data_IF_006540114641
#
_entry.id   IF_006540114641
#
_cell.length_a   1.000
_cell.length_b   1.000
_cell.length_c   1.000
_cell.angle_alpha   90.00
_cell.angle_beta   90.00
_cell.angle_gamma   90.00
#
_symmetry.space_group_name_H-M   'P 1'
#
loop_
_entity.id
_entity.type
_entity.pdbx_description
1 polymer ?
#
# COMPACT_ATOMS: atom_id res chain seq x y z
N UNK A 1 -16.45 12.55 8.63
CA UNK A 1 -15.56 13.44 8.03
C UNK A 1 -14.17 13.33 8.24
N UNK A 2 -13.09 12.62 7.51
CA UNK A 2 -11.85 13.42 7.90
C UNK A 2 -11.36 14.12 7.01
N UNK A 3 -11.06 15.13 7.79
CA UNK A 3 -10.20 16.21 7.23
C UNK A 3 -8.92 16.16 7.20
N UNK A 4 -8.14 16.69 6.10
CA UNK A 4 -6.71 16.88 6.28
C UNK A 4 -5.99 17.70 5.29
N UNK A 5 -4.71 18.26 5.86
CA UNK A 5 -4.07 19.68 5.09
C UNK A 5 -3.68 19.32 3.71
N UNK A 6 -4.59 20.17 2.84
CA UNK A 6 -4.08 19.92 1.30
C UNK A 6 -2.60 20.54 0.86
N UNK A 7 -2.34 21.29 1.25
CA UNK A 7 -1.09 21.91 1.52
C UNK A 7 0.20 21.43 1.83
N UNK A 8 0.36 20.31 2.20
CA UNK A 8 1.30 18.97 2.33
C UNK A 8 0.91 18.14 1.72
N UNK A 9 1.80 17.66 1.02
CA UNK A 9 1.73 16.12 -0.22
C UNK A 9 2.34 14.94 1.13
N UNK A 10 1.72 14.74 2.40
CA UNK A 10 2.31 13.84 3.00
C UNK A 10 1.61 12.26 2.98
N UNK A 11 2.57 11.25 3.43
CA UNK A 11 1.90 10.08 2.46
C UNK A 11 0.24 9.91 3.57
N UNK A 12 -0.84 10.96 4.49
CA UNK A 12 -1.76 10.69 4.58
C UNK A 12 -2.45 11.65 3.65
N UNK A 13 -1.97 12.34 2.72
CA UNK A 13 -2.67 12.75 1.12
C UNK A 13 -3.01 12.26 0.38
N UNK A 14 -1.31 11.36 0.03
CA UNK A 14 -1.50 10.50 -0.51
C UNK A 14 -2.22 9.58 -1.08
N UNK A 15 -2.76 8.95 0.26
CA UNK A 15 -3.57 7.83 0.33
C UNK A 15 -5.03 8.14 0.22
N UNK A 16 -5.17 9.82 0.65
CA UNK A 16 -6.62 9.96 0.65
C UNK A 16 -7.17 10.49 -0.62
N UNK A 17 -5.98 10.83 -1.53
CA UNK A 17 -5.98 11.15 -2.98
C UNK A 17 -6.50 10.13 -4.02
N UNK A 18 -5.48 8.83 -3.38
CA UNK A 18 -5.86 7.52 -4.37
C UNK A 18 -6.89 6.71 -3.48
N UNK A 19 -7.49 6.90 -2.30
CA UNK A 19 -8.91 6.69 -2.18
C UNK A 19 -9.88 7.22 -3.01
N UNK A 20 -9.82 8.42 -3.33
CA UNK A 20 -10.31 9.34 -3.79
C UNK A 20 -11.02 9.18 -5.29
N UNK A 21 -9.56 8.87 -5.79
CA UNK A 21 -9.80 8.59 -7.35
C UNK A 21 -10.70 7.57 -7.84
N UNK A 22 -11.39 6.70 -6.86
CA UNK A 22 -11.96 5.49 -6.71
C UNK A 22 -13.30 5.91 -7.02
N UNK A 23 -14.08 5.82 -7.95
CA UNK A 23 -15.51 5.95 -7.74
C UNK A 23 -15.98 6.76 -8.46
N UNK A 24 -15.32 6.89 -9.75
CA UNK A 24 -15.00 8.28 -10.76
C UNK A 24 -15.09 9.91 -10.09
N UNK A 25 -13.79 9.64 -8.86
CA UNK A 25 -13.30 11.15 -8.46
C UNK A 25 -14.61 11.52 -7.79
N UNK A 26 -15.75 11.02 -7.18
CA UNK A 26 -17.19 11.93 -6.58
C UNK A 26 -16.92 11.67 -5.09
N UNK A 27 -15.69 11.80 -4.79
CA UNK A 27 -15.09 12.31 -3.58
C UNK A 27 -15.91 11.56 -2.70
N UNK A 28 -16.52 10.60 -3.01
CA UNK A 28 -17.59 9.34 -2.00
C UNK A 28 -17.03 8.15 -2.36
N UNK A 29 -16.65 7.13 -0.91
CA UNK A 29 -16.47 5.78 -1.14
C UNK A 29 -17.64 5.18 -0.39
N UNK A 30 -18.19 4.37 -0.63
CA UNK A 30 -18.82 3.35 0.42
C UNK A 30 -17.93 2.65 1.32
N UNK A 31 -18.79 2.47 2.69
CA UNK A 31 -18.10 2.09 3.44
C UNK A 31 -17.77 0.23 3.59
N UNK A 32 -17.38 -0.08 3.88
CA UNK A 32 -17.44 -1.60 3.57
C UNK A 32 -18.47 -2.24 4.51
N UNK A 33 -19.03 -3.75 3.89
CA UNK A 33 -20.45 -4.37 4.71
C UNK A 33 -20.52 -4.18 6.15
N UNK A 34 -19.05 -4.83 6.64
CA UNK A 34 -19.30 -5.15 7.98
C UNK A 34 -19.55 -3.57 8.98
N UNK A 35 -18.94 -2.50 8.56
CA UNK A 35 -19.35 -1.13 9.10
C UNK A 35 -20.12 -0.85 9.40
N UNK A 36 -21.12 -1.32 7.91
CA UNK A 36 -22.75 -0.63 7.83
C UNK A 36 -23.35 -1.61 8.76
N UNK A 37 -23.81 -3.05 8.73
CA UNK A 37 -24.28 -3.78 9.28
C UNK A 37 -24.29 -4.49 10.53
N UNK A 38 -22.64 -4.00 11.14
CA UNK A 38 -22.82 -4.54 12.28
C UNK A 38 -22.27 -3.24 13.21
N UNK A 39 -22.98 -3.11 14.06
CA UNK A 39 -23.11 -2.39 15.19
C UNK A 39 -22.04 -2.96 16.22
N UNK A 40 -22.03 -4.23 16.58
CA UNK A 40 -20.73 -4.59 17.32
C UNK A 40 -19.44 -4.82 16.81
N UNK A 41 -19.07 -4.16 15.48
CA UNK A 41 -17.91 -4.05 15.21
C UNK A 41 -16.59 -3.36 15.79
N UNK A 42 -16.20 -3.70 16.65
CA UNK A 42 -15.71 -3.13 17.75
C UNK A 42 -14.43 -2.61 17.12
N UNK A 43 -13.55 -1.37 17.21
CA UNK A 43 -12.46 -1.03 16.48
C UNK A 43 -11.67 -1.25 16.59
N UNK A 44 -11.43 -1.43 18.31
CA UNK A 44 -10.26 -1.90 18.74
C UNK A 44 -10.44 -3.90 19.48
N UNK A 45 -9.34 -4.55 19.30
CA UNK A 45 -9.43 -5.62 19.67
C UNK A 45 -10.75 -6.67 19.48
N UNK A 46 -11.64 -6.26 18.12
CA UNK A 46 -12.60 -7.32 17.62
C UNK A 46 -12.00 -8.43 16.76
N UNK A 47 -12.60 -10.17 17.95
CA UNK A 47 -12.26 -10.77 17.19
C UNK A 47 -12.30 -11.34 15.82
N UNK A 48 -11.37 -11.32 14.85
CA UNK A 48 -10.80 -11.16 13.45
C UNK A 48 -11.81 -12.34 12.59
N UNK A 49 -12.30 -13.10 14.03
CA UNK A 49 -13.27 -14.11 13.46
C UNK A 49 -14.47 -14.03 11.97
N UNK A 50 -15.25 -12.66 12.55
CA UNK A 50 -16.67 -12.50 11.78
C UNK A 50 -16.27 -11.99 10.35
N UNK A 51 -14.78 -11.49 10.26
CA UNK A 51 -14.67 -11.04 9.10
C UNK A 51 -14.15 -12.30 7.48
N UNK A 52 -15.24 -12.64 6.91
CA UNK A 52 -14.99 -13.92 5.70
C UNK A 52 -14.50 -13.54 4.80
N UNK A 53 -13.32 -12.79 4.65
CA UNK A 53 -12.27 -11.75 3.54
C UNK A 53 -10.83 -12.26 4.06
N UNK A 54 -10.48 -12.76 4.93
CA UNK A 54 -8.33 -12.29 5.06
C UNK A 54 -7.88 -13.54 4.09
N UNK A 55 -6.98 -13.09 4.01
CA UNK A 55 -5.97 -13.02 3.14
C UNK A 55 -4.93 -13.63 3.20
N UNK A 56 -3.54 -14.20 2.96
CA UNK A 56 -2.27 -14.02 3.12
C UNK A 56 -1.68 -13.32 1.47
N UNK A 57 -0.67 -12.47 1.82
CA UNK A 57 -0.31 -11.75 0.22
C UNK A 57 1.35 -12.25 0.63
N UNK A 58 2.01 -12.32 -1.37
CA UNK A 58 2.45 -12.81 -0.96
C UNK A 58 3.53 -11.89 -2.33
N UNK A 59 4.37 -11.13 -1.68
CA UNK A 59 4.83 -10.24 -2.81
C UNK A 59 5.94 -10.50 -4.13
N UNK A 60 6.26 -10.39 -4.42
CA UNK A 60 8.08 -11.00 -5.37
C UNK A 60 8.32 -9.38 -6.17
N UNK A 61 8.75 -8.97 -6.21
CA UNK A 61 9.57 -7.54 -6.69
C UNK A 61 10.85 -7.82 -7.83
N UNK A 62 9.70 -8.12 -8.55
CA UNK A 62 11.16 -8.26 -9.70
C UNK A 62 11.81 -7.09 -10.41
N UNK A 63 11.38 -6.56 -11.49
CA UNK A 63 11.95 -4.88 -11.65
C UNK A 63 11.27 -3.87 -12.09
N UNK A 64 11.96 -2.71 -12.28
CA UNK A 64 11.45 -1.23 -12.76
C UNK A 64 11.78 -0.58 -13.60
N UNK A 65 11.35 -0.15 -14.37
CA UNK A 65 11.22 0.33 -15.89
C UNK A 65 10.88 2.16 -15.56
N UNK A 66 12.00 2.82 -16.32
CA UNK A 66 11.36 4.39 -15.99
C UNK A 66 11.25 5.15 -14.78
N UNK A 67 11.93 4.37 -13.55
CA UNK A 67 11.76 5.27 -12.21
C UNK A 67 12.07 6.30 -12.02
N UNK A 68 13.28 6.67 -12.34
CA UNK A 68 14.38 7.70 -12.21
C UNK A 68 15.18 8.23 -13.47
N UNK A 69 15.80 9.11 -13.36
CA UNK A 69 17.12 10.33 -13.82
C UNK A 69 18.10 9.23 -13.31
N UNK A 70 19.36 9.01 -13.90
CA UNK A 70 20.54 8.28 -13.73
C UNK A 70 21.44 9.20 -12.85
N UNK A 71 20.97 9.68 -12.36
CA UNK A 71 21.47 10.67 -11.59
C UNK A 71 21.37 9.95 -9.94
N UNK A 72 20.51 9.30 -9.35
CA UNK A 72 20.15 8.95 -8.44
C UNK A 72 20.91 7.43 -7.72
N UNK A 73 22.23 7.18 -7.72
CA UNK A 73 23.17 6.25 -6.92
C UNK A 73 22.73 5.01 -6.44
N UNK A 74 21.18 5.43 -5.42
CA UNK A 74 20.44 4.46 -4.88
C UNK A 74 18.86 4.69 -4.36
N UNK A 75 18.60 3.59 -5.68
CA UNK A 75 17.09 3.55 -5.40
C UNK A 75 16.70 2.72 -4.55
N UNK A 76 15.42 2.63 -3.82
CA UNK A 76 14.86 2.08 -3.25
C UNK A 76 13.19 1.65 -3.60
N UNK A 77 12.47 0.37 -3.33
CA UNK A 77 11.65 0.20 -3.24
C UNK A 77 11.12 -0.17 -2.06
N UNK A 78 9.88 0.55 -1.19
CA UNK A 78 9.30 0.22 -0.49
C UNK A 78 7.85 -0.23 -0.10
N UNK A 79 7.53 -1.08 0.16
CA UNK A 79 6.16 -1.77 0.42
C UNK A 79 5.64 -1.86 1.08
N UNK A 80 4.51 -1.25 1.60
CA UNK A 80 4.30 -1.34 2.85
C UNK A 80 2.00 -1.60 3.23
N UNK A 81 1.81 -1.86 3.83
CA UNK A 81 0.52 -2.82 4.50
C UNK A 81 -0.20 -1.11 4.87
N UNK A 82 -1.43 -0.26 4.75
CA UNK A 82 -1.81 0.36 5.75
C UNK A 82 -3.53 -0.27 5.89
N UNK A 83 -4.02 0.04 7.10
CA UNK A 83 -5.55 -0.23 7.26
C UNK A 83 -5.25 -0.79 8.96
N UNK A 84 -6.41 -1.17 9.14
CA UNK A 84 -7.23 -1.39 10.60
C UNK A 84 -5.89 -2.38 11.19
N UNK A 85 -5.67 -2.20 12.33
CA UNK A 85 -4.90 -3.03 13.09
C UNK A 85 -4.59 -4.58 12.57
N UNK A 86 -3.52 -4.49 12.09
CA UNK A 86 -2.59 -5.53 12.23
C UNK A 86 -1.06 -4.58 11.23
N UNK A 87 -0.01 -4.25 12.25
CA UNK A 87 1.24 -3.78 11.84
C UNK A 87 1.28 -3.05 10.22
N UNK A 88 1.34 -2.01 10.54
CA UNK A 88 2.22 -1.41 9.08
C UNK A 88 2.88 -2.18 8.59
N UNK A 89 3.68 -3.05 7.85
CA UNK A 89 4.75 -3.59 7.79
C UNK A 89 5.37 -3.19 6.50
N UNK A 90 6.41 -2.19 7.04
CA UNK A 90 7.25 -1.66 6.11
C UNK A 90 8.28 -2.54 5.40
N UNK A 91 8.33 -2.58 4.16
CA UNK A 91 9.76 -3.10 4.04
C UNK A 91 9.94 -2.76 2.83
N UNK A 92 11.54 -2.39 3.26
CA UNK A 92 12.79 -1.29 2.26
C UNK A 92 13.48 -2.22 1.55
N UNK A 93 13.63 -2.64 0.25
CA UNK A 93 14.12 -3.23 -0.46
C UNK A 93 14.99 -2.31 -1.31
N UNK A 94 16.41 -2.71 -1.13
CA UNK A 94 17.09 -1.87 -2.23
C UNK A 94 17.13 -1.94 -3.72
N UNK A 95 17.58 -1.52 -3.95
CA UNK A 95 17.69 -1.69 -6.02
C UNK A 95 19.01 -2.70 -6.21
N UNK A 96 19.22 -3.36 -6.79
CA UNK A 96 20.74 -4.09 -7.20
C UNK A 96 21.16 -3.16 -7.88
N UNK A 97 20.75 -3.40 -9.27
CA UNK A 97 21.84 -2.83 -10.46
C UNK A 97 21.03 -1.63 -11.47
N UNK A 98 21.73 -0.85 -11.72
CA UNK A 98 20.81 -0.56 -13.30
C UNK A 98 21.90 -1.21 -14.47
N UNK A 99 20.94 -1.54 -15.38
CA UNK A 99 21.49 -2.46 -16.46
C UNK A 99 21.69 -1.73 -17.71
N UNK A 100 20.69 -0.39 -18.06
CA UNK A 100 21.00 -0.46 -19.27
C UNK A 100 20.41 1.55 -19.12
N UNK A 101 21.34 1.84 -20.16
CA UNK A 101 20.74 3.69 -20.69
C UNK A 101 20.06 4.08 -21.09
N UNK A 102 19.51 3.20 -22.86
CA UNK A 102 18.33 3.58 -23.09
C UNK A 102 17.37 3.13 -22.71
N UNK A 103 16.95 2.08 -21.95
CA UNK A 103 15.89 1.35 -21.22
C UNK A 103 16.38 1.65 -20.03
N UNK A 104 16.42 2.89 -19.32
CA UNK A 104 16.67 2.38 -17.50
C UNK A 104 15.99 1.27 -16.96
N UNK A 105 16.04 -0.05 -16.72
CA UNK A 105 15.67 -1.16 -15.99
C UNK A 105 16.65 -1.13 -14.33
N UNK A 106 15.37 -1.00 -13.49
CA UNK A 106 16.18 -1.50 -11.73
C UNK A 106 15.59 -2.84 -11.81
N UNK A 107 16.77 -3.69 -11.59
CA UNK A 107 16.64 -4.84 -10.84
C UNK A 107 16.61 -4.97 -9.24
N UNK A 108 15.49 -5.42 -8.92
CA UNK A 108 14.93 -6.04 -7.19
C UNK A 108 15.32 -7.35 -7.26
N UNK A 109 16.34 -8.06 -7.59
CA UNK A 109 16.70 -10.14 -7.62
C UNK A 109 15.51 -10.90 -7.35
N UNK A 110 14.18 -10.38 -7.80
CA UNK A 110 13.05 -11.28 -7.05
C UNK A 110 13.01 -11.13 -5.53
N UNK A 111 13.16 -10.31 -4.65
CA UNK A 111 13.38 -10.26 -3.69
C UNK A 111 11.56 -10.61 -2.95
N UNK A 112 11.24 -11.65 -2.40
CA UNK A 112 10.05 -11.62 -1.64
C UNK A 112 9.78 -10.96 -0.46
N UNK A 113 8.59 -10.65 -0.31
CA UNK A 113 8.05 -9.93 0.59
C UNK A 113 6.30 -10.55 1.04
N UNK A 114 6.33 -11.50 2.24
CA UNK A 114 5.48 -11.81 2.60
C UNK A 114 4.92 -11.24 3.81
N UNK A 115 3.39 -10.30 4.04
CA UNK A 115 3.24 -10.16 4.59
C UNK A 115 2.89 -11.07 5.61
N UNK A 116 2.77 -11.31 6.71
CA UNK A 116 2.44 -12.70 7.81
C UNK A 116 1.24 -12.47 8.42
N UNK A 117 0.33 -11.23 8.00
CA UNK A 117 -0.56 -9.87 8.94
C UNK A 117 -1.87 -10.61 8.18
N UNK A 118 -2.84 -10.85 8.71
CA UNK A 118 -4.03 -10.87 8.08
C UNK A 118 -4.65 -9.87 7.54
N UNK A 119 -4.56 -9.30 6.28
CA UNK A 119 -4.98 -8.52 5.27
C UNK A 119 -6.45 -8.66 4.94
N UNK A 120 -7.24 -7.78 5.40
CA UNK A 120 -8.81 -8.02 4.74
C UNK A 120 -8.42 -7.13 3.58
N UNK A 121 -9.67 -7.56 2.63
CA UNK A 121 -9.43 -7.29 0.90
C UNK A 121 -10.50 -5.58 1.28
N UNK A 122 -11.25 -4.88 2.59
CA UNK A 122 -12.07 -4.27 1.79
C UNK A 122 -11.54 -3.42 2.68
N UNK A 123 -10.63 -3.20 3.62
CA UNK A 123 -10.08 -1.83 4.87
C UNK A 123 -8.52 -2.04 4.75
N UNK A 124 -8.02 -2.71 3.64
CA UNK A 124 -6.58 -2.77 4.03
C UNK A 124 -6.24 -2.48 2.49
N UNK A 125 -4.81 -1.80 2.39
CA UNK A 125 -4.44 -1.13 0.90
C UNK A 125 -2.71 -1.22 0.89
N UNK A 126 -2.10 -2.03 -0.07
CA UNK A 126 -0.88 -2.25 -0.52
C UNK A 126 -0.50 -1.08 -0.74
N UNK A 127 0.60 -0.11 -0.84
CA UNK A 127 1.05 0.76 -0.90
C UNK A 127 2.66 0.41 -1.70
N UNK A 128 3.18 0.78 -2.55
CA UNK A 128 4.23 0.23 -3.24
C UNK A 128 5.06 2.32 -3.48
N UNK A 129 5.89 2.41 -2.94
CA UNK A 129 6.93 3.56 -2.99
C UNK A 129 8.10 3.64 -3.57
N UNK A 130 8.15 4.35 -4.39
CA UNK A 130 10.06 4.39 -4.95
C UNK A 130 10.76 5.64 -5.14
N UNK A 131 11.67 5.55 -4.12
CA UNK A 131 12.62 6.65 -3.55
C UNK A 131 13.94 6.96 -3.86
#
# INVERSE_FOLDING_TARGET
MAALNFQTADMPLQLNSTLFEQNNRCGYILKPECQLNDLSYSSIGGNLTSSKNVFRIKITLFSGIFLADSSKNEIYCIIETTGRFINNVVKKIKCAKQTERYSPTINFNSEKVSFNSRINQEYNYIRFAVM
#
